data_IF_102603421026
#
_entry.id   IF_102603421026
#
_cell.length_a   1.000
_cell.length_b   1.000
_cell.length_c   1.000
_cell.angle_alpha   90.00
_cell.angle_beta   90.00
_cell.angle_gamma   90.00
#
_symmetry.space_group_name_H-M   'P 1'
#
loop_
_entity.id
_entity.type
_entity.pdbx_description
1 polymer ?
#
# COMPACT_ATOMS: atom_id res chain seq x y z
N UNK A 1 24.20 -22.16 2.44
CA UNK A 1 22.44 -22.65 2.42
C UNK A 1 22.06 -22.53 1.32
N UNK A 2 21.75 -23.73 0.98
CA UNK A 2 21.31 -23.96 -0.32
C UNK A 2 19.67 -23.74 -0.15
N UNK A 3 19.31 -22.43 -0.40
CA UNK A 3 18.02 -21.78 -0.26
C UNK A 3 17.29 -22.10 -1.61
N UNK A 4 16.31 -23.79 -1.52
CA UNK A 4 15.35 -24.25 -2.04
C UNK A 4 14.73 -23.25 -2.60
N UNK A 5 14.76 -22.29 -4.16
CA UNK A 5 14.23 -21.46 -4.39
C UNK A 5 12.11 -21.54 -4.61
N UNK A 6 11.59 -20.94 -3.47
CA UNK A 6 10.15 -20.85 -3.31
C UNK A 6 10.28 -19.92 -4.78
N UNK A 7 9.65 -20.25 -5.75
CA UNK A 7 9.07 -19.28 -6.77
C UNK A 7 7.58 -18.73 -6.55
N UNK A 8 8.03 -17.59 -5.80
CA UNK A 8 6.67 -16.72 -5.64
C UNK A 8 6.56 -15.17 -6.55
N UNK A 9 6.12 -14.78 -7.66
CA UNK A 9 6.18 -14.08 -8.54
C UNK A 9 5.82 -12.47 -8.27
N UNK A 10 7.36 -11.67 -8.08
CA UNK A 10 6.69 -10.56 -7.87
C UNK A 10 6.64 -9.94 -5.91
N UNK A 11 6.97 -11.30 -5.20
CA UNK A 11 6.83 -11.27 -3.40
C UNK A 11 8.06 -10.49 -2.94
N UNK A 12 8.21 -9.24 -2.53
CA UNK A 12 9.40 -8.88 -1.07
C UNK A 12 8.89 -9.95 0.05
N UNK A 13 9.97 -10.70 0.28
CA UNK A 13 10.24 -11.81 1.64
C UNK A 13 10.95 -11.41 2.54
N UNK A 14 10.28 -10.65 3.41
CA UNK A 14 11.31 -10.37 4.70
C UNK A 14 11.42 -11.68 5.69
N UNK A 15 12.53 -12.36 6.07
CA UNK A 15 12.19 -13.24 7.24
C UNK A 15 13.80 -12.26 8.92
N UNK A 16 12.41 -12.09 9.24
CA UNK A 16 13.20 -11.63 10.37
C UNK A 16 12.85 -12.49 11.63
N UNK A 17 14.45 -12.15 12.50
CA UNK A 17 15.00 -13.01 14.03
C UNK A 17 13.65 -13.03 14.53
N UNK A 18 13.35 -13.60 15.58
CA UNK A 18 12.29 -13.40 16.93
C UNK A 18 13.03 -14.66 17.60
N UNK A 19 12.61 -14.20 18.49
CA UNK A 19 12.94 -14.97 20.31
C UNK A 19 11.90 -15.09 21.15
N UNK A 20 11.62 -16.11 21.78
CA UNK A 20 10.44 -16.68 22.26
C UNK A 20 10.25 -15.81 23.36
N UNK A 21 9.11 -15.34 23.99
CA UNK A 21 9.00 -15.11 25.40
C UNK A 21 8.69 -16.48 26.16
N UNK A 22 9.59 -16.19 27.70
CA UNK A 22 8.67 -17.43 28.21
C UNK A 22 6.88 -17.65 28.44
N UNK A 23 7.08 -18.56 27.54
CA UNK A 23 5.37 -19.29 28.14
C UNK A 23 5.39 -20.53 27.83
N UNK A 24 4.17 -21.04 27.74
CA UNK A 24 3.71 -22.73 27.74
C UNK A 24 3.38 -22.84 26.30
N UNK A 25 4.54 -24.25 25.69
CA UNK A 25 4.39 -24.33 24.82
C UNK A 25 3.41 -25.37 24.62
N UNK A 26 2.33 -25.39 23.58
CA UNK A 26 1.28 -26.18 23.22
C UNK A 26 1.66 -26.85 22.25
N UNK A 27 1.57 -28.16 22.46
CA UNK A 27 2.44 -29.53 21.84
C UNK A 27 0.97 -29.84 21.00
N UNK A 28 1.42 -28.75 19.29
CA UNK A 28 -0.07 -29.37 18.04
C UNK A 28 1.12 -30.06 17.49
N UNK A 29 0.41 -31.10 16.72
CA UNK A 29 0.76 -31.84 15.61
C UNK A 29 1.70 -31.16 14.56
N UNK A 30 1.09 -29.77 14.48
CA UNK A 30 1.21 -29.24 13.29
C UNK A 30 2.49 -27.85 13.95
N UNK A 31 2.59 -27.62 14.82
CA UNK A 31 3.89 -26.72 15.07
C UNK A 31 5.35 -27.46 16.27
N UNK A 32 6.55 -27.20 16.32
CA UNK A 32 7.77 -27.82 16.01
C UNK A 32 8.82 -26.87 16.03
N UNK A 33 9.81 -27.12 16.87
CA UNK A 33 11.16 -26.32 16.83
C UNK A 33 11.89 -27.84 16.24
N UNK A 34 12.98 -27.08 15.86
CA UNK A 34 13.98 -27.20 14.89
C UNK A 34 15.48 -27.23 15.29
N UNK A 35 16.49 -28.06 15.69
CA UNK A 35 17.55 -27.96 16.01
C UNK A 35 18.67 -26.85 15.14
N UNK A 36 18.59 -26.59 13.99
CA UNK A 36 19.22 -26.27 12.95
C UNK A 36 19.32 -25.01 12.17
N UNK A 37 19.91 -24.14 12.78
CA UNK A 37 20.14 -22.72 11.07
C UNK A 37 20.40 -21.50 12.46
N UNK A 38 21.98 -21.10 12.13
CA UNK A 38 22.89 -19.46 12.59
C UNK A 38 22.28 -18.38 12.04
N UNK A 39 22.45 -17.11 12.75
CA UNK A 39 21.67 -15.44 12.61
C UNK A 39 23.23 -15.03 11.83
N UNK A 40 23.03 -13.39 11.09
CA UNK A 40 22.62 -12.40 11.98
C UNK A 40 22.05 -11.09 11.26
N UNK A 41 21.86 -10.17 11.30
CA UNK A 41 21.86 -8.87 11.86
C UNK A 41 21.05 -7.76 10.85
N UNK A 42 20.56 -6.87 11.47
CA UNK A 42 20.13 -5.66 10.58
C UNK A 42 20.65 -4.05 11.25
N UNK A 43 20.16 -3.37 10.61
CA UNK A 43 19.63 -1.88 11.50
C UNK A 43 18.81 -0.59 10.95
N UNK A 44 17.54 0.04 10.94
CA UNK A 44 16.98 1.35 10.99
C UNK A 44 17.46 2.52 10.02
N UNK A 45 16.01 2.71 9.56
CA UNK A 45 14.84 3.66 9.79
C UNK A 45 14.89 5.64 9.91
N UNK A 46 14.44 6.04 9.13
CA UNK A 46 12.73 6.74 9.34
C UNK A 46 13.71 8.12 9.62
N UNK A 47 13.09 9.68 9.10
CA UNK A 47 11.62 9.77 8.70
C UNK A 47 11.48 11.07 8.01
N UNK A 48 9.68 11.82 7.70
CA UNK A 48 9.98 12.93 6.90
C UNK A 48 9.42 14.39 7.36
N UNK A 49 8.89 14.79 6.90
CA UNK A 49 7.70 15.77 6.76
C UNK A 49 8.19 17.24 6.04
N UNK A 50 6.96 17.80 4.86
CA UNK A 50 6.77 18.89 4.48
C UNK A 50 5.34 19.56 4.81
N UNK A 51 4.82 21.06 4.57
CA UNK A 51 3.97 21.95 5.16
C UNK A 51 3.15 22.26 3.20
N UNK A 52 2.18 23.10 3.83
CA UNK A 52 0.85 22.96 2.67
C UNK A 52 0.44 24.71 2.78
N UNK A 53 -0.05 25.14 1.81
CA UNK A 53 -0.78 26.00 2.04
C UNK A 53 -1.49 26.21 0.63
N UNK A 54 -3.20 27.43 0.78
CA UNK A 54 -4.26 27.40 0.30
C UNK A 54 -3.73 28.42 -0.89
N UNK A 55 -4.34 28.16 -1.85
CA UNK A 55 -4.47 29.37 -3.30
C UNK A 55 -5.61 30.57 -3.31
N UNK A 56 -5.81 31.27 -4.32
CA UNK A 56 -6.13 32.72 -4.58
C UNK A 56 -6.82 32.59 -5.93
N UNK A 57 -8.38 33.08 -6.02
CA UNK A 57 -8.77 32.85 -7.19
C UNK A 57 -8.76 34.25 -8.30
N UNK A 58 -8.87 34.02 -9.11
CA UNK A 58 -9.19 34.66 -10.61
C UNK A 58 -10.66 34.61 -11.46
N UNK A 59 -11.07 35.90 -11.73
CA UNK A 59 -12.10 35.62 -12.60
C UNK A 59 -11.94 35.25 -13.73
N UNK A 60 -12.98 35.16 -15.22
CA UNK A 60 -13.26 35.47 -16.01
C UNK A 60 -14.94 34.98 -16.64
N UNK A 61 -15.18 35.93 -17.29
CA UNK A 61 -16.23 36.30 -18.17
C UNK A 61 -17.74 35.49 -18.19
N UNK A 62 -18.75 36.34 -17.46
CA UNK A 62 -19.78 36.09 -17.78
C UNK A 62 -20.27 35.98 -19.52
N UNK A 63 -21.02 35.50 -19.89
CA UNK A 63 -22.63 35.01 -20.35
C UNK A 63 -23.22 33.29 -20.52
N UNK A 64 -22.27 32.63 -20.50
CA UNK A 64 -22.32 31.61 -20.27
C UNK A 64 -22.01 30.63 -18.78
N UNK A 65 -21.83 31.21 -18.15
CA UNK A 65 -20.77 31.17 -16.82
C UNK A 65 -21.12 31.18 -15.56
N UNK A 66 -22.86 31.15 -15.67
CA UNK A 66 -23.58 31.20 -14.32
C UNK A 66 -23.56 29.47 -13.33
N UNK A 67 -22.89 28.33 -14.23
CA UNK A 67 -22.39 26.95 -13.67
C UNK A 67 -20.97 26.65 -14.03
N UNK A 68 -20.30 27.31 -14.89
CA UNK A 68 -18.63 27.03 -14.84
C UNK A 68 -18.20 27.75 -14.27
N UNK A 69 -17.55 26.53 -12.84
CA UNK A 69 -16.79 27.02 -11.97
C UNK A 69 -15.06 26.11 -11.74
N UNK A 70 -13.71 26.56 -12.08
CA UNK A 70 -12.98 25.72 -11.10
C UNK A 70 -13.22 25.18 -9.99
N UNK A 71 -13.37 23.12 -9.98
CA UNK A 71 -13.30 22.86 -9.12
C UNK A 71 -12.67 22.92 -7.79
N UNK A 72 -13.21 22.95 -6.75
CA UNK A 72 -12.55 23.05 -5.14
C UNK A 72 -11.45 22.34 -5.12
N UNK A 73 -10.39 22.57 -4.93
CA UNK A 73 -8.93 21.98 -4.90
C UNK A 73 -7.90 22.70 -3.76
N UNK A 74 -7.05 21.56 -3.23
CA UNK A 74 -5.63 22.60 -3.03
C UNK A 74 -4.87 21.63 -3.52
N UNK A 75 -4.21 22.52 -3.62
CA UNK A 75 -1.93 22.37 -3.88
C UNK A 75 -0.98 21.30 -3.45
N UNK A 76 -0.43 20.67 -4.26
CA UNK A 76 0.56 20.08 -3.38
C UNK A 76 2.32 20.73 -3.74
N UNK A 77 3.23 20.21 -3.03
CA UNK A 77 4.04 21.15 -3.04
C UNK A 77 4.90 20.25 -4.60
N UNK A 78 4.55 19.73 -5.28
CA UNK A 78 4.81 19.25 -6.42
C UNK A 78 4.20 19.89 -7.76
N UNK A 79 3.75 20.86 -7.34
CA UNK A 79 2.77 22.08 -8.49
C UNK A 79 1.57 20.77 -9.11
N UNK A 80 1.15 19.79 -8.37
CA UNK A 80 0.36 19.46 -8.60
C UNK A 80 -1.22 19.97 -7.98
N UNK A 81 -2.34 18.86 -8.10
CA UNK A 81 -3.62 19.72 -7.80
C UNK A 81 -4.65 18.26 -6.90
N UNK A 82 -5.33 18.41 -5.86
CA UNK A 82 -5.37 17.24 -5.33
C UNK A 82 -7.19 18.02 -5.18
N UNK A 83 -8.33 17.53 -6.07
CA UNK A 83 -9.31 17.73 -6.05
C UNK A 83 -10.48 17.34 -4.77
N UNK A 84 -11.00 18.47 -4.04
CA UNK A 84 -12.15 18.13 -3.18
C UNK A 84 -13.20 17.34 -3.45
N UNK A 85 -12.83 16.21 -2.89
CA UNK A 85 -14.17 14.85 -3.02
C UNK A 85 -15.59 15.90 -2.49
N UNK A 86 -15.31 15.67 -1.16
CA UNK A 86 -16.65 16.19 -0.63
C UNK A 86 -17.31 17.87 -1.34
N UNK A 87 -16.39 18.50 -1.76
CA UNK A 87 -17.35 19.94 -2.98
C UNK A 87 -17.34 19.44 -4.42
N UNK A 88 -17.49 18.06 -4.84
CA UNK A 88 -17.77 17.52 -6.14
C UNK A 88 -19.11 18.54 -6.78
N UNK A 89 -20.02 18.70 -7.92
CA UNK A 89 -21.21 18.64 -8.04
C UNK A 89 -22.09 17.34 -8.16
N UNK A 90 -23.02 17.38 -7.25
CA UNK A 90 -23.98 16.59 -7.55
C UNK A 90 -24.34 15.85 -8.74
N UNK A 91 -24.32 16.84 -9.79
CA UNK A 91 -25.00 16.13 -11.47
C UNK A 91 -23.62 15.60 -12.31
N UNK A 92 -23.49 14.47 -12.59
CA UNK A 92 -22.65 14.52 -13.60
C UNK A 92 -22.67 15.13 -15.32
N UNK A 93 -23.00 15.93 -15.48
CA UNK A 93 -23.41 16.32 -16.82
C UNK A 93 -22.68 18.50 -16.16
N UNK A 94 -22.85 18.63 -14.65
CA UNK A 94 -22.27 19.88 -14.05
C UNK A 94 -20.50 19.42 -13.94
N UNK A 95 -20.34 18.04 -13.32
CA UNK A 95 -19.21 17.58 -12.79
C UNK A 95 -18.56 17.75 -14.41
N UNK A 96 -19.08 16.79 -15.29
CA UNK A 96 -17.88 16.79 -16.45
C UNK A 96 -17.36 18.20 -16.87
N UNK A 97 -18.39 19.50 -17.00
CA UNK A 97 -18.44 20.83 -18.04
C UNK A 97 -17.18 21.36 -16.64
N UNK A 98 -17.16 21.02 -15.14
CA UNK A 98 -16.52 21.77 -14.41
C UNK A 98 -15.26 21.13 -14.65
N UNK A 99 -14.81 20.11 -14.47
CA UNK A 99 -13.82 19.31 -14.76
C UNK A 99 -12.84 19.45 -15.78
N UNK A 100 -14.06 19.51 -16.82
CA UNK A 100 -13.02 20.39 -18.51
C UNK A 100 -12.53 21.23 -18.35
N UNK A 101 -13.22 22.50 -17.39
CA UNK A 101 -13.02 23.92 -17.26
C UNK A 101 -11.61 23.76 -16.52
N UNK A 102 -11.82 23.31 -15.20
CA UNK A 102 -10.87 23.16 -14.69
C UNK A 102 -9.18 22.62 -14.81
N UNK A 103 -9.59 21.69 -15.72
CA UNK A 103 -8.35 20.76 -16.13
C UNK A 103 -7.56 21.85 -17.41
N UNK A 104 -8.30 22.76 -17.85
CA UNK A 104 -7.90 23.88 -19.10
C UNK A 104 -7.63 24.72 -18.25
N UNK A 105 -7.74 25.05 -16.94
CA UNK A 105 -7.58 26.57 -16.02
C UNK A 105 -6.03 25.94 -15.74
N UNK A 106 -5.85 24.88 -14.89
CA UNK A 106 -4.77 24.17 -14.34
C UNK A 106 -3.73 24.11 -14.96
N UNK A 107 -4.13 23.58 -16.52
CA UNK A 107 -2.93 23.53 -17.70
C UNK A 107 -2.37 25.03 -17.76
N UNK A 108 -3.47 26.29 -17.90
CA UNK A 108 -2.76 27.40 -18.21
C UNK A 108 -1.79 28.00 -16.81
N UNK A 109 -2.01 27.64 -15.59
CA UNK A 109 -1.37 28.06 -14.70
C UNK A 109 0.08 27.47 -14.41
N UNK A 110 -0.08 26.07 -15.12
CA UNK A 110 1.02 25.23 -15.22
C UNK A 110 1.23 24.13 -14.11
N UNK A 111 -0.04 23.91 -13.58
CA UNK A 111 0.30 22.73 -12.55
C UNK A 111 0.42 21.69 -13.57
N UNK A 112 0.39 20.53 -12.74
CA UNK A 112 1.10 19.02 -12.81
C UNK A 112 -0.01 17.73 -13.28
N UNK A 113 0.12 17.05 -11.67
CA UNK A 113 -0.28 16.11 -11.49
C UNK A 113 -1.66 16.26 -10.96
N UNK A 114 -2.94 15.46 -11.51
CA UNK A 114 -3.97 16.19 -11.28
C UNK A 114 -4.84 14.73 -10.19
N UNK A 115 -5.00 14.96 -8.88
CA UNK A 115 -5.78 14.01 -8.33
C UNK A 115 -7.02 14.28 -7.52
N UNK A 116 -8.00 12.92 -8.39
CA UNK A 116 -9.09 12.73 -7.92
C UNK A 116 -9.70 11.68 -7.24
N UNK A 117 -9.87 12.11 -6.19
CA UNK A 117 -10.68 10.74 -4.91
C UNK A 117 -12.08 10.75 -5.55
N UNK A 118 -12.49 9.26 -5.96
CA UNK A 118 -13.83 9.57 -5.79
C UNK A 118 -14.44 8.25 -5.09
N UNK A 119 -15.82 9.10 -3.83
CA UNK A 119 -16.34 7.92 -2.93
C UNK A 119 -16.91 6.87 -4.05
N UNK A 120 -17.19 5.65 -3.21
CA UNK A 120 -17.87 4.91 -4.00
C UNK A 120 -19.57 5.68 -4.26
N UNK A 121 -19.94 6.22 -3.61
CA UNK A 121 -21.34 6.52 -3.91
C UNK A 121 -21.62 7.55 -5.36
N UNK A 122 -20.45 8.00 -5.42
CA UNK A 122 -20.02 8.86 -7.08
C UNK A 122 -18.77 8.40 -7.99
N UNK A 123 -19.46 6.81 -7.70
CA UNK A 123 -18.72 5.85 -9.17
C UNK A 123 -18.99 6.51 -10.27
N UNK A 124 -20.00 7.02 -10.52
CA UNK A 124 -21.38 7.73 -11.80
C UNK A 124 -20.37 8.75 -12.67
N UNK A 125 -19.29 9.31 -11.67
CA UNK A 125 -18.21 10.09 -12.21
C UNK A 125 -16.99 9.32 -12.71
N UNK A 126 -16.53 8.31 -12.93
CA UNK A 126 -15.47 8.07 -12.80
C UNK A 126 -15.51 7.29 -14.65
N UNK A 127 -16.71 7.32 -15.52
CA UNK A 127 -16.11 7.24 -16.72
C UNK A 127 -16.32 8.25 -17.30
N UNK A 128 -16.84 9.21 -16.72
CA UNK A 128 -16.23 11.11 -17.32
C UNK A 128 -15.15 11.31 -17.07
N UNK A 129 -14.58 11.01 -15.69
CA UNK A 129 -13.01 11.48 -15.27
C UNK A 129 -12.33 10.60 -16.66
N UNK A 130 -12.23 9.54 -16.76
CA UNK A 130 -11.27 8.73 -17.46
C UNK A 130 -11.50 9.13 -19.30
N UNK A 131 -13.13 9.80 -19.58
CA UNK A 131 -13.16 10.84 -20.91
C UNK A 131 -12.54 11.48 -21.02
N UNK A 132 -11.96 12.61 -20.06
CA UNK A 132 -11.25 13.92 -19.95
C UNK A 132 -9.85 13.05 -19.86
N UNK A 133 -9.60 11.99 -19.71
CA UNK A 133 -8.76 11.52 -19.89
C UNK A 133 -7.77 10.79 -18.60
N UNK A 134 -7.92 10.94 -17.71
CA UNK A 134 -7.85 10.18 -16.24
C UNK A 134 -7.30 8.85 -16.26
N UNK A 135 -6.67 8.29 -15.50
CA UNK A 135 -6.42 7.21 -15.40
C UNK A 135 -6.10 6.68 -13.99
N UNK A 136 -6.51 4.95 -13.78
CA UNK A 136 -6.64 4.73 -12.32
C UNK A 136 -5.29 4.64 -11.93
N UNK A 137 -5.14 5.08 -10.66
CA UNK A 137 -3.87 5.08 -9.39
C UNK A 137 -4.39 3.72 -8.53
N UNK A 138 -5.27 3.67 -7.44
CA UNK A 138 -5.29 2.61 -6.70
C UNK A 138 -7.15 2.92 -5.95
N UNK A 139 -7.60 1.90 -5.73
CA UNK A 139 -8.55 1.75 -5.54
C UNK A 139 -8.68 1.37 -3.52
N UNK A 140 -9.46 1.71 -3.14
CA UNK A 140 -9.12 1.17 -1.23
C UNK A 140 -10.91 0.88 -0.84
N UNK A 141 -11.20 0.49 0.16
CA UNK A 141 -12.94 0.23 0.10
C UNK A 141 -13.11 1.65 0.34
N UNK A 142 -14.42 2.13 -0.54
CA UNK A 142 -14.92 3.29 -0.27
C UNK A 142 -14.67 4.23 -1.02
N UNK A 143 -14.04 4.04 -2.15
CA UNK A 143 -12.81 5.33 -2.80
C UNK A 143 -12.17 4.74 -4.09
N UNK A 144 -12.07 5.40 -5.04
CA UNK A 144 -11.32 5.15 -6.32
C UNK A 144 -10.27 6.50 -6.40
N UNK A 145 -8.95 6.56 -6.65
CA UNK A 145 -7.96 7.34 -6.97
C UNK A 145 -7.79 7.68 -8.32
N UNK A 146 -8.23 8.65 -9.29
CA UNK A 146 -7.77 9.09 -10.21
C UNK A 146 -6.54 10.09 -10.58
N UNK A 147 -6.41 9.72 -11.50
CA UNK A 147 -4.68 10.87 -11.95
C UNK A 147 -4.90 11.22 -12.94
N UNK A 148 -4.35 12.49 -12.91
CA UNK A 148 -4.36 12.87 -14.43
C UNK A 148 -3.07 13.83 -14.58
N UNK A 149 -2.02 13.80 -15.73
CA UNK A 149 -0.79 14.27 -15.91
C UNK A 149 -1.17 15.49 -17.25
N UNK A 150 -1.05 16.92 -16.82
CA UNK A 150 -1.09 17.92 -17.54
C UNK A 150 -0.04 18.11 -18.51
N UNK A 151 1.33 18.23 -18.27
CA UNK A 151 2.67 18.39 -19.14
C UNK A 151 3.03 17.36 -20.42
N UNK A 152 3.20 17.83 -21.76
CA UNK A 152 3.69 16.85 -22.11
C UNK A 152 5.01 16.23 -21.96
N UNK A 153 4.71 14.97 -22.31
CA UNK A 153 6.07 14.50 -21.63
C UNK A 153 6.01 13.01 -20.97
N UNK A 154 6.26 12.51 -20.15
CA UNK A 154 6.40 10.84 -19.26
C UNK A 154 5.59 11.31 -18.07
N UNK A 155 4.83 10.72 -17.96
CA UNK A 155 3.87 10.29 -16.45
C UNK A 155 4.81 10.35 -15.36
N UNK A 156 5.17 11.57 -14.16
CA UNK A 156 6.03 11.38 -13.39
C UNK A 156 5.25 11.19 -12.45
N UNK A 157 3.95 11.07 -12.29
CA UNK A 157 3.27 10.56 -10.68
C UNK A 157 3.86 9.60 -10.48
N UNK A 158 3.77 9.00 -9.06
CA UNK A 158 5.06 7.78 -8.45
C UNK A 158 3.29 6.60 -8.89
N UNK A 159 4.05 5.24 -9.62
CA UNK A 159 2.81 4.44 -9.61
C UNK A 159 2.38 3.90 -8.55
N UNK A 160 1.44 3.05 -8.11
CA UNK A 160 0.68 2.37 -7.25
C UNK A 160 1.74 1.28 -6.42
N UNK A 161 1.23 0.76 -5.87
CA UNK A 161 1.94 -0.37 -4.70
C UNK A 161 2.20 -1.26 -6.12
N UNK A 162 2.98 -1.74 -6.29
CA UNK A 162 3.24 -2.97 -7.05
C UNK A 162 4.08 -4.51 -6.82
N UNK A 163 4.68 -4.30 -5.67
CA UNK A 163 4.76 -5.43 -4.92
C UNK A 163 3.77 -6.17 -3.87
N UNK A 164 3.48 -7.37 -3.43
CA UNK A 164 3.04 -7.69 -2.26
C UNK A 164 4.08 -8.08 -1.30
N UNK A 165 3.80 -7.73 -0.20
CA UNK A 165 5.13 -8.39 0.86
C UNK A 165 4.74 -8.66 1.91
N UNK A 166 5.56 -9.98 1.73
CA UNK A 166 5.21 -11.05 2.72
C UNK A 166 6.81 -10.93 3.88
N UNK A 167 5.92 -11.33 5.58
CA UNK A 167 7.40 -12.04 5.82
C UNK A 167 7.42 -12.91 5.95
N UNK A 168 8.35 -13.62 6.96
CA UNK A 168 8.46 -14.35 7.50
C UNK A 168 9.06 -14.58 9.18
N UNK A 169 8.59 -15.56 10.20
CA UNK A 169 9.25 -14.88 11.26
C UNK A 169 10.14 -16.61 11.76
N UNK A 170 11.33 -16.09 11.31
CA UNK A 170 12.41 -17.21 12.02
C UNK A 170 12.68 -17.28 13.62
N UNK A 171 12.53 -17.66 14.06
CA UNK A 171 12.24 -17.73 15.66
C UNK A 171 13.20 -19.06 16.24
N UNK A 172 13.79 -18.71 16.77
CA UNK A 172 14.81 -19.54 17.78
C UNK A 172 14.74 -19.64 19.24
N UNK A 173 14.41 -20.49 19.78
CA UNK A 173 14.39 -21.29 21.07
C UNK A 173 15.93 -21.07 22.17
N UNK A 174 15.55 -21.02 23.09
CA UNK A 174 16.42 -20.90 23.76
C UNK A 174 17.84 -22.17 24.00
N UNK A 175 17.14 -23.38 23.61
CA UNK A 175 17.85 -24.56 22.56
C UNK A 175 17.93 -24.73 21.63
N UNK A 176 18.29 -23.68 20.98
CA UNK A 176 19.25 -23.32 19.50
C UNK A 176 18.42 -24.27 18.49
N UNK A 177 16.68 -24.36 18.54
CA UNK A 177 15.76 -24.84 18.11
C UNK A 177 14.97 -24.03 17.14
N UNK A 178 14.39 -23.88 15.80
CA UNK A 178 13.71 -23.05 15.20
C UNK A 178 12.34 -23.69 14.96
N UNK A 179 11.47 -22.35 14.94
CA UNK A 179 10.02 -22.88 14.93
C UNK A 179 9.23 -23.26 13.67
N UNK A 180 8.96 -23.91 13.50
CA UNK A 180 8.39 -24.31 12.10
C UNK A 180 6.94 -24.78 11.87
N UNK A 181 5.94 -24.75 11.22
CA UNK A 181 4.62 -25.25 10.68
C UNK A 181 4.56 -25.74 10.00
N UNK A 182 3.32 -26.77 9.44
CA UNK A 182 2.58 -27.53 8.70
C UNK A 182 1.60 -27.26 8.31
N UNK A 183 1.20 -26.76 7.49
CA UNK A 183 -0.42 -26.40 7.06
C UNK A 183 -1.25 -27.69 6.29
N UNK A 184 -2.23 -27.59 7.62
CA UNK A 184 -3.27 -28.61 6.92
C UNK A 184 -3.89 -28.74 5.92
N UNK A 185 -4.19 -27.65 5.35
CA UNK A 185 -4.56 -27.03 3.86
C UNK A 185 -3.78 -26.86 2.84
N UNK A 186 -3.04 -27.76 2.18
CA UNK A 186 -1.80 -27.52 1.36
C UNK A 186 -2.31 -28.24 0.05
N UNK A 187 -1.49 -27.28 -1.18
CA UNK A 187 -1.44 -28.30 -2.45
C UNK A 187 -0.92 -29.78 -2.07
N UNK A 188 -1.14 -30.50 -3.24
CA UNK A 188 -0.19 -32.15 -2.88
C UNK A 188 1.12 -32.12 -2.62
N UNK A 189 1.66 -30.99 -3.43
CA UNK A 189 3.15 -31.10 -3.60
C UNK A 189 3.45 -30.34 -2.22
N UNK A 190 2.81 -29.86 -1.44
CA UNK A 190 3.22 -29.14 -0.27
C UNK A 190 2.64 -29.71 1.25
N UNK A 191 2.09 -30.89 0.63
CA UNK A 191 1.63 -31.68 2.40
C UNK A 191 2.38 -32.22 2.85
N UNK A 192 3.16 -32.32 4.17
CA UNK A 192 3.61 -32.89 4.84
C UNK A 192 5.53 -32.04 4.98
N UNK A 193 5.18 -30.63 4.25
CA UNK A 193 6.25 -29.90 4.48
C UNK A 193 6.28 -28.97 5.72
N UNK A 194 7.76 -28.62 6.38
CA UNK A 194 7.76 -27.95 7.35
C UNK A 194 8.07 -26.56 7.08
N UNK A 195 8.36 -25.42 7.01
CA UNK A 195 8.18 -24.31 6.42
C UNK A 195 8.46 -23.61 8.06
N UNK A 196 8.99 -22.19 8.14
CA UNK A 196 8.85 -20.97 9.21
C UNK A 196 7.36 -20.89 8.84
N UNK A 197 6.82 -19.93 9.58
CA UNK A 197 5.58 -19.32 9.88
C UNK A 197 5.99 -17.79 8.92
N UNK A 198 4.68 -17.93 8.06
CA UNK A 198 5.17 -16.73 6.56
C UNK A 198 3.63 -15.98 6.43
N UNK A 199 3.46 -14.85 6.10
CA UNK A 199 2.24 -14.28 5.53
C UNK A 199 2.67 -13.01 5.09
N UNK A 200 1.48 -12.44 4.47
CA UNK A 200 1.77 -11.09 3.94
C UNK A 200 1.32 -9.84 5.09
N UNK A 201 2.01 -9.12 4.77
CA UNK A 201 2.10 -7.33 5.39
C UNK A 201 0.80 -6.84 5.25
N UNK A 202 0.21 -6.45 6.09
CA UNK A 202 -1.34 -5.35 5.69
C UNK A 202 -0.62 -4.08 5.08
N UNK A 203 -1.65 -3.62 4.70
CA UNK A 203 -1.00 -2.46 4.37
C UNK A 203 -1.37 -1.53 5.67
N UNK A 204 0.15 -0.17 5.39
CA UNK A 204 0.05 0.03 6.56
C UNK A 204 0.71 -0.43 7.72
N UNK A 205 0.84 -1.91 7.83
CA UNK A 205 1.78 -2.55 8.86
C UNK A 205 3.01 -2.62 9.26
N UNK A 206 3.90 -2.05 9.79
CA UNK A 206 5.31 -2.17 10.19
C UNK A 206 5.63 -3.82 9.70
N UNK A 207 7.23 -4.47 9.27
CA UNK A 207 7.19 -5.53 8.85
C UNK A 207 7.63 -6.55 10.17
N UNK A 208 7.89 -5.67 11.65
CA UNK A 208 8.57 -5.90 12.72
C UNK A 208 7.21 -6.99 13.09
N UNK A 209 5.95 -5.79 12.88
CA UNK A 209 5.08 -6.16 13.59
C UNK A 209 3.76 -7.42 12.70
N UNK A 210 4.21 -7.29 11.69
CA UNK A 210 3.41 -8.35 10.78
C UNK A 210 4.11 -9.77 11.04
N UNK A 211 5.63 -9.88 11.52
CA UNK A 211 6.47 -11.03 11.54
C UNK A 211 6.04 -11.55 13.09
N UNK A 212 5.90 -10.37 13.83
CA UNK A 212 4.99 -11.36 15.22
C UNK A 212 4.12 -11.60 15.47
N UNK A 213 3.43 -10.86 14.91
CA UNK A 213 1.47 -11.65 14.53
C UNK A 213 1.64 -12.32 13.97
N UNK A 214 2.24 -12.68 13.05
CA UNK A 214 2.16 -14.15 12.03
C UNK A 214 2.09 -15.42 12.85
N UNK A 215 3.76 -15.49 14.04
CA UNK A 215 3.78 -15.87 14.57
C UNK A 215 2.88 -16.38 15.55
N UNK A 216 2.54 -15.53 16.21
CA UNK A 216 1.58 -15.62 17.14
C UNK A 216 -0.51 -15.64 17.09
N UNK A 217 -0.52 -16.06 15.41
CA UNK A 217 -1.74 -16.41 14.97
C UNK A 217 -1.35 -17.93 14.64
N UNK A 218 -0.40 -18.32 14.00
CA UNK A 218 0.14 -19.49 13.37
C UNK A 218 0.28 -20.77 14.89
N UNK A 219 0.98 -20.28 15.49
CA UNK A 219 1.42 -21.36 16.79
C UNK A 219 1.04 -20.69 18.21
N UNK A 220 0.18 -19.34 18.32
CA UNK A 220 0.42 -19.12 20.16
C UNK A 220 1.52 -18.40 20.39
N UNK A 221 2.68 -18.42 20.15
CA UNK A 221 3.52 -18.13 20.96
C UNK A 221 4.09 -16.37 20.89
N UNK A 222 4.25 -16.09 21.75
CA UNK A 222 4.64 -14.73 22.05
C UNK A 222 6.41 -14.63 21.55
N UNK A 223 6.40 -13.57 20.79
CA UNK A 223 7.66 -13.12 20.19
C UNK A 223 8.19 -12.20 20.25
N UNK A 224 9.96 -11.41 20.21
CA UNK A 224 10.01 -10.36 20.19
C UNK A 224 10.75 -10.05 18.75
N UNK A 225 10.74 -9.12 18.24
CA UNK A 225 11.26 -9.20 17.25
C UNK A 225 12.70 -8.50 17.09
N UNK A 226 13.95 -9.18 16.65
CA UNK A 226 15.42 -8.65 16.76
C UNK A 226 15.79 -8.16 15.29
N UNK A 227 15.89 -8.83 14.30
CA UNK A 227 16.50 -8.22 13.03
C UNK A 227 16.18 -8.80 11.97
N UNK A 228 16.15 -8.18 10.48
CA UNK A 228 15.68 -8.66 9.58
C UNK A 228 17.13 -9.24 9.00
N UNK A 229 17.13 -10.60 8.30
CA UNK A 229 18.54 -11.17 8.08
C UNK A 229 18.48 -11.67 6.45
N UNK A 230 17.21 -11.42 6.11
CA UNK A 230 17.31 -11.54 4.24
C UNK A 230 15.72 -10.91 3.84
N UNK A 231 15.52 -10.10 2.39
CA UNK A 231 14.84 -9.80 1.53
C UNK A 231 15.08 -10.77 0.23
N UNK A 232 14.42 -10.50 -0.53
CA UNK A 232 14.12 -10.99 -2.03
C UNK A 232 13.52 -9.92 -2.79
#
# INVERSE_FOLDING_TARGET
MELKSFSFNSEMVLVGRTRTCPALLSNSSSVRFCSQLNCFGDNLAAETSFHHINGTNGSISSLCSRNLRVLDASDDVYEGVVIDSDRLPDNPSTFAANLRFSLHHWKKVGKKGIWLRLPSEQSDFVPIAIKEGFRYHHAEPGYVMLTYWIPEGPFMLPANASHQVGVGGFVISGSNEVLVVQEKQCAPANCGLWKIPTRFVLQSEELYAGAIREVKEETGIDTEFVEVIAFR
#
